data_IF_989506662625
#
_entry.id   IF_989506662625
#
_cell.length_a   1.000
_cell.length_b   1.000
_cell.length_c   1.000
_cell.angle_alpha   90.00
_cell.angle_beta   90.00
_cell.angle_gamma   90.00
#
_symmetry.space_group_name_H-M   'P 1'
#
loop_
_entity.id
_entity.type
_entity.pdbx_description
1 polymer ?
#
# COMPACT_ATOMS: atom_id res chain seq x y z
N UNK A 1 -14.18 -19.91 12.93
CA UNK A 1 -15.73 -19.86 11.94
C UNK A 1 -16.06 -17.90 12.61
N UNK A 2 -15.68 -16.79 11.52
CA UNK A 2 -15.75 -15.42 11.56
C UNK A 2 -17.01 -14.94 10.97
N UNK A 3 -17.99 -14.82 11.36
CA UNK A 3 -19.36 -14.69 10.53
C UNK A 3 -19.51 -13.60 10.13
N UNK A 4 -18.64 -12.38 10.50
CA UNK A 4 -18.61 -10.97 10.23
C UNK A 4 -17.98 -10.52 8.87
N UNK A 5 -17.06 -11.70 8.64
CA UNK A 5 -16.26 -11.55 7.46
C UNK A 5 -17.26 -12.43 6.14
N UNK A 6 -17.82 -12.97 6.67
CA UNK A 6 -18.44 -14.09 5.29
C UNK A 6 -19.80 -13.01 4.82
N UNK A 7 -20.05 -11.90 5.53
CA UNK A 7 -21.51 -11.05 5.21
C UNK A 7 -20.86 -10.17 3.95
N UNK A 8 -20.04 -9.77 3.88
CA UNK A 8 -18.92 -9.15 3.02
C UNK A 8 -19.02 -9.65 1.33
N UNK A 9 -18.60 -10.82 1.61
CA UNK A 9 -18.31 -11.99 0.60
C UNK A 9 -19.43 -12.03 -0.59
N UNK A 10 -20.47 -11.68 -0.12
CA UNK A 10 -21.60 -12.29 -1.39
C UNK A 10 -22.47 -10.58 -1.47
N UNK A 11 -22.49 -9.41 -0.90
CA UNK A 11 -23.01 -8.69 -1.01
C UNK A 11 -22.68 -8.05 -2.64
N UNK A 12 -24.21 -7.55 -3.36
CA UNK A 12 -22.98 -6.58 -4.63
C UNK A 12 -23.32 -5.43 -4.03
N UNK A 13 -21.52 -5.08 -4.53
CA UNK A 13 -21.27 -3.93 -3.35
C UNK A 13 -22.04 -2.62 -3.93
N UNK A 14 -22.67 -1.88 -4.27
CA UNK A 14 -23.46 -0.86 -4.62
C UNK A 14 -24.57 -0.74 -3.62
N UNK A 15 -25.06 -1.69 -2.51
CA UNK A 15 -25.60 -1.90 -1.50
C UNK A 15 -24.33 -1.44 -0.28
N UNK A 16 -23.03 -2.11 -0.14
CA UNK A 16 -22.34 -1.98 0.74
C UNK A 16 -21.97 -0.24 1.34
N UNK A 17 -22.38 0.79 0.16
CA UNK A 17 -21.90 2.11 -0.05
C UNK A 17 -22.66 2.94 1.16
N UNK A 18 -23.90 2.76 1.65
CA UNK A 18 -24.82 3.32 2.08
C UNK A 18 -24.42 3.44 3.63
N UNK A 19 -23.78 2.22 4.00
CA UNK A 19 -23.47 2.23 5.94
C UNK A 19 -21.70 2.25 6.05
N UNK A 20 -20.82 2.62 5.24
CA UNK A 20 -19.76 2.73 5.77
C UNK A 20 -19.26 4.04 6.38
N UNK A 21 -18.79 3.62 7.76
CA UNK A 21 -18.00 4.86 8.40
C UNK A 21 -17.09 5.78 8.21
N UNK A 22 -16.23 4.55 7.24
CA UNK A 22 -15.04 4.74 6.78
C UNK A 22 -14.56 4.55 5.66
N UNK A 23 -13.68 5.29 4.62
CA UNK A 23 -13.12 4.75 3.56
C UNK A 23 -11.75 5.34 3.76
N UNK A 24 -10.77 4.41 3.10
CA UNK A 24 -9.06 4.14 2.95
C UNK A 24 -9.23 4.27 1.57
N UNK A 25 -8.89 6.36 0.66
CA UNK A 25 -9.25 6.34 -0.37
C UNK A 25 -7.45 6.35 -1.05
N UNK A 26 -7.14 5.62 -1.74
CA UNK A 26 -5.66 5.72 -2.63
C UNK A 26 -5.27 6.14 -3.78
N UNK A 27 -4.31 7.15 -4.19
CA UNK A 27 -4.08 7.35 -5.55
C UNK A 27 -3.11 6.81 -6.00
N UNK A 28 -3.69 6.09 -7.46
CA UNK A 28 -2.46 5.10 -8.09
C UNK A 28 -1.86 5.22 -9.37
N UNK A 29 -0.56 5.18 -9.25
CA UNK A 29 0.36 5.66 -10.71
C UNK A 29 1.28 4.52 -11.13
N UNK A 30 2.31 4.90 -12.23
CA UNK A 30 3.13 4.26 -12.25
C UNK A 30 4.13 4.55 -10.80
N UNK A 31 4.85 3.53 -10.28
CA UNK A 31 5.95 3.41 -9.21
C UNK A 31 7.20 2.76 -9.38
N UNK A 32 8.16 3.19 -8.52
CA UNK A 32 9.53 2.36 -8.94
C UNK A 32 9.66 1.56 -10.25
N UNK A 33 9.38 2.08 -11.42
CA UNK A 33 9.84 1.77 -12.62
C UNK A 33 8.95 0.56 -13.36
N UNK A 34 7.50 0.62 -12.13
CA UNK A 34 6.56 -0.28 -12.99
C UNK A 34 5.23 0.56 -13.36
N UNK A 35 4.89 -0.37 -14.69
CA UNK A 35 3.48 0.49 -15.20
C UNK A 35 2.96 0.04 -14.18
N UNK A 36 1.75 1.00 -14.22
CA UNK A 36 0.08 0.29 -13.20
C UNK A 36 -0.36 -1.05 -13.35
N UNK A 37 -0.46 -1.86 -14.43
CA UNK A 37 -0.79 -2.83 -15.18
C UNK A 37 -0.09 -3.95 -14.55
N UNK A 38 1.80 -3.56 -14.48
CA UNK A 38 2.53 -4.87 -13.71
C UNK A 38 1.88 -4.66 -12.10
N UNK A 39 1.64 -3.55 -11.99
CA UNK A 39 1.70 -3.62 -10.52
C UNK A 39 0.66 -4.41 -9.87
N UNK A 40 -0.57 -4.18 -10.91
CA UNK A 40 -1.83 -5.03 -10.21
C UNK A 40 -1.88 -6.50 -10.47
N UNK A 41 -1.18 -6.49 -12.01
CA UNK A 41 -1.31 -7.88 -11.97
C UNK A 41 0.36 -8.77 -11.21
N UNK A 42 1.03 -8.13 -10.21
CA UNK A 42 2.04 -8.43 -9.28
C UNK A 42 1.25 -8.45 -8.12
N UNK A 43 0.29 -7.26 -7.15
CA UNK A 43 -0.45 -7.58 -6.84
C UNK A 43 -1.48 -8.55 -6.48
N UNK A 44 -2.38 -8.91 -7.83
CA UNK A 44 -2.85 -9.95 -7.61
C UNK A 44 -1.89 -11.80 -7.36
N UNK A 45 -0.77 -11.35 -7.94
CA UNK A 45 0.12 -12.65 -7.26
C UNK A 45 0.23 -13.05 -5.68
N UNK A 46 0.48 -11.82 -4.78
CA UNK A 46 0.30 -11.68 -3.85
C UNK A 46 -0.60 -11.66 -3.24
N UNK A 47 -2.08 -11.70 -3.63
CA UNK A 47 -2.99 -11.89 -3.33
C UNK A 47 -3.82 -13.88 -2.99
N UNK A 48 -3.15 -14.07 -4.46
CA UNK A 48 -3.60 -14.99 -4.68
C UNK A 48 -2.45 -16.39 -3.77
N UNK A 49 -1.05 -15.90 -3.60
CA UNK A 49 -0.28 -16.21 -2.72
C UNK A 49 -0.69 -16.19 -1.22
N UNK A 50 -1.38 -14.70 -0.88
CA UNK A 50 -1.40 -14.38 0.26
C UNK A 50 -3.18 -15.01 1.23
N UNK A 51 -3.67 -16.10 0.66
CA UNK A 51 -5.21 -16.01 0.44
C UNK A 51 -5.95 -14.80 1.00
N UNK A 52 -5.71 -14.05 -0.09
CA UNK A 52 -6.60 -12.85 0.13
C UNK A 52 -5.58 -11.71 0.23
N UNK A 53 -4.37 -11.25 1.10
CA UNK A 53 -3.78 -10.22 1.61
C UNK A 53 -2.77 -9.98 0.75
N UNK A 54 -2.31 -9.01 0.24
CA UNK A 54 -1.71 -8.15 -0.29
C UNK A 54 -0.98 -6.52 0.41
N UNK A 55 0.26 -6.31 0.21
CA UNK A 55 0.57 -4.99 0.34
C UNK A 55 0.67 -4.02 -0.90
N UNK A 56 -0.06 -2.60 0.05
CA UNK A 56 0.37 -1.46 -0.81
C UNK A 56 1.26 -0.50 -0.71
N UNK A 57 2.36 -0.38 -1.05
CA UNK A 57 3.02 0.93 -0.66
C UNK A 57 2.85 2.18 -1.21
N UNK A 58 2.77 3.18 -0.04
CA UNK A 58 2.02 4.60 0.26
C UNK A 58 3.14 5.39 0.95
N UNK A 59 3.15 6.50 0.18
CA UNK A 59 3.88 7.73 0.83
C UNK A 59 3.69 8.30 2.16
N UNK A 60 2.48 8.13 2.53
CA UNK A 60 2.46 8.82 3.85
C UNK A 60 1.96 8.22 4.84
N UNK A 61 2.09 8.62 6.42
CA UNK A 61 2.20 7.61 7.62
C UNK A 61 0.19 7.98 7.56
N UNK A 62 0.02 6.62 8.27
CA UNK A 62 -1.58 6.47 8.51
C UNK A 62 -1.53 7.67 9.36
N UNK A 63 -3.67 7.96 9.02
CA UNK A 63 -4.39 8.49 10.61
C UNK A 63 -4.48 8.22 11.63
N UNK A 64 -3.92 9.30 12.93
CA UNK A 64 -4.02 8.49 13.87
C UNK A 64 -5.14 7.94 14.69
N UNK A 65 -6.24 8.09 14.36
CA UNK A 65 -7.53 7.20 14.08
C UNK A 65 -7.09 5.43 13.64
N UNK A 66 -6.41 5.43 12.47
CA UNK A 66 -6.41 4.00 12.13
C UNK A 66 -5.82 3.44 12.95
N UNK A 67 -4.89 2.96 13.86
CA UNK A 67 -4.43 2.20 14.68
C UNK A 67 -5.53 1.91 15.82
N UNK A 68 -6.61 2.59 15.96
CA UNK A 68 -7.69 2.51 17.08
C UNK A 68 -8.90 1.77 16.00
N UNK A 69 -9.17 1.83 15.21
CA UNK A 69 -9.91 1.29 14.19
C UNK A 69 -9.71 -0.13 13.84
N UNK A 70 -8.16 -0.31 13.18
CA UNK A 70 -7.76 -1.72 13.42
C UNK A 70 -8.06 -2.51 14.98
N UNK A 71 -7.31 -1.99 16.10
CA UNK A 71 -7.53 -2.62 17.48
C UNK A 71 -9.37 -3.25 17.54
N UNK A 72 -9.44 -2.74 17.38
CA UNK A 72 -11.34 -2.55 17.35
C UNK A 72 -11.87 -4.26 16.10
N UNK A 73 -10.94 -4.13 15.06
CA UNK A 73 -11.65 -4.63 13.72
C UNK A 73 -12.81 -3.91 13.20
N UNK A 74 -12.89 -2.30 12.99
CA UNK A 74 -13.85 -2.02 12.59
C UNK A 74 -13.62 -2.15 10.90
N UNK A 75 -14.25 -2.58 10.11
CA UNK A 75 -13.83 -2.67 8.66
C UNK A 75 -13.94 -1.35 7.72
N UNK A 76 -13.10 -1.70 6.93
CA UNK A 76 -12.55 -0.06 6.71
C UNK A 76 -12.69 -0.53 4.87
N UNK A 77 -13.32 -0.26 3.96
CA UNK A 77 -13.24 -0.18 2.53
C UNK A 77 -12.20 0.49 2.38
N UNK A 78 -11.56 -0.43 1.09
CA UNK A 78 -10.18 0.74 0.20
C UNK A 78 -10.67 0.89 -0.91
N UNK A 79 -10.43 2.02 -1.26
CA UNK A 79 -10.95 2.24 -2.90
C UNK A 79 -9.48 2.87 -3.39
N UNK A 80 -9.05 2.30 -4.94
CA UNK A 80 -8.10 3.11 -5.41
C UNK A 80 -8.37 3.29 -6.87
N UNK A 81 -8.11 5.05 -6.93
CA UNK A 81 -8.11 5.60 -8.26
C UNK A 81 -6.80 6.11 -8.90
N UNK A 82 -7.00 5.92 -10.13
CA UNK A 82 -5.62 5.72 -11.08
C UNK A 82 -5.68 7.37 -10.65
N UNK A 83 -4.55 7.96 -10.54
CA UNK A 83 -4.09 9.42 -11.17
C UNK A 83 -3.68 9.63 -12.37
N UNK A 84 -4.88 11.30 -12.05
CA UNK A 84 -4.56 11.91 -13.32
C UNK A 84 -3.96 12.44 -14.21
N UNK A 85 -2.98 13.16 -12.78
CA UNK A 85 -1.52 13.46 -13.63
C UNK A 85 -0.42 12.46 -13.89
N UNK A 86 0.26 12.97 -15.06
CA UNK A 86 1.35 12.07 -15.29
C UNK A 86 2.29 11.65 -14.18
N UNK A 87 2.73 10.18 -14.23
CA UNK A 87 3.74 9.83 -13.08
C UNK A 87 5.21 11.04 -13.28
N UNK A 88 6.00 11.08 -11.84
CA UNK A 88 6.89 11.79 -12.07
C UNK A 88 8.05 10.93 -12.86
N UNK A 89 8.93 11.77 -13.30
CA UNK A 89 10.15 10.82 -14.10
C UNK A 89 10.56 10.23 -13.04
N UNK A 90 11.26 10.21 -11.93
CA UNK A 90 11.89 9.23 -10.40
C UNK A 90 10.75 8.36 -10.05
N UNK A 91 9.65 8.29 -10.76
CA UNK A 91 8.47 6.95 -10.51
C UNK A 91 8.67 6.18 -11.36
N UNK A 92 9.05 6.46 -12.87
CA UNK A 92 8.86 5.89 -13.77
C UNK A 92 10.46 5.86 -13.98
N UNK A 93 11.36 6.39 -13.53
CA UNK A 93 13.07 5.77 -13.96
C UNK A 93 14.04 6.07 -12.87
N UNK A 94 13.42 5.38 -11.16
CA UNK A 94 14.33 5.82 -10.36
C UNK A 94 15.76 5.03 -10.49
N UNK A 95 16.71 6.15 -10.01
CA UNK A 95 17.91 5.72 -10.06
C UNK A 95 18.46 4.49 -9.20
N UNK A 96 17.50 4.44 -8.01
CA UNK A 96 17.78 3.34 -6.76
C UNK A 96 15.98 2.49 -6.39
N UNK A 97 16.16 1.64 -6.61
CA UNK A 97 14.89 0.67 -5.90
C UNK A 97 15.50 0.07 -4.85
N UNK A 98 14.64 0.12 -4.13
CA UNK A 98 14.87 -0.71 -2.79
C UNK A 98 13.46 -1.63 -2.17
N UNK A 99 13.81 -2.37 -1.47
CA UNK A 99 12.43 -3.46 -1.11
C UNK A 99 12.75 -3.31 0.31
N UNK A 100 11.54 -3.47 1.02
CA UNK A 100 11.05 -3.55 2.45
C UNK A 100 11.30 -5.07 2.84
N UNK A 101 11.88 -5.33 3.67
CA UNK A 101 12.24 -6.20 4.69
C UNK A 101 11.22 -6.71 6.00
N UNK A 102 10.90 -5.32 6.69
CA UNK A 102 10.34 -5.63 7.94
C UNK A 102 9.06 -4.43 7.65
N UNK A 103 8.29 -4.58 8.82
CA UNK A 103 7.51 -3.51 9.09
C UNK A 103 6.69 -3.28 10.63
N UNK A 104 7.09 -1.83 11.20
CA UNK A 104 6.30 -1.87 12.25
C UNK A 104 4.88 -2.40 12.14
N UNK A 105 3.88 -3.10 12.87
CA UNK A 105 2.83 -3.29 12.99
C UNK A 105 1.81 -2.33 14.04
N UNK A 106 0.40 -2.31 14.11
CA UNK A 106 -0.20 -1.36 14.88
C UNK A 106 -0.35 -1.22 16.44
N UNK A 107 0.82 -2.58 17.17
CA UNK A 107 0.82 -2.41 18.03
C UNK A 107 2.57 -2.19 18.48
N UNK A 108 3.14 -1.50 17.45
CA UNK A 108 4.55 -1.28 17.63
C UNK A 108 5.35 -2.33 17.08
N UNK A 109 5.31 -3.31 16.96
CA UNK A 109 6.15 -4.64 17.19
C UNK A 109 6.64 -4.61 15.59
N UNK A 110 7.91 -4.91 16.20
CA UNK A 110 8.55 -5.13 14.23
C UNK A 110 8.56 -6.54 13.92
N UNK A 111 8.18 -6.48 12.58
CA UNK A 111 7.34 -7.85 11.87
C UNK A 111 8.15 -8.00 10.61
N UNK A 112 8.83 -9.14 10.51
CA UNK A 112 8.64 -9.72 8.90
C UNK A 112 8.24 -9.18 7.97
N UNK A 113 8.58 -9.37 6.60
CA UNK A 113 7.30 -8.99 6.01
C UNK A 113 7.10 -10.84 5.25
N UNK A 114 5.81 -11.17 5.02
CA UNK A 114 5.21 -12.23 4.43
C UNK A 114 5.58 -12.80 3.15
N UNK A 115 6.20 -14.00 2.58
CA UNK A 115 6.84 -14.16 1.77
C UNK A 115 6.44 -14.27 0.31
N UNK A 116 5.35 -13.97 0.43
CA UNK A 116 4.03 -13.80 -0.60
C UNK A 116 4.55 -12.07 -1.22
N UNK A 117 5.03 -11.03 -0.21
CA UNK A 117 4.48 -10.08 -0.36
C UNK A 117 5.74 -9.45 -0.58
N UNK A 118 5.78 -8.57 -2.02
CA UNK A 118 7.21 -7.80 -1.92
C UNK A 118 7.01 -5.95 -1.88
N UNK A 119 6.88 -5.17 -1.43
CA UNK A 119 7.17 -3.77 -1.24
C UNK A 119 8.21 -3.36 -1.46
N UNK A 120 7.81 -2.82 -2.86
CA UNK A 120 9.49 -2.11 -3.29
C UNK A 120 9.13 -0.42 -3.27
N UNK A 121 9.85 0.81 -3.75
CA UNK A 121 10.12 1.58 -3.47
C UNK A 121 11.13 2.66 -4.14
N UNK A 122 10.89 3.99 -4.27
CA UNK A 122 12.49 4.58 -4.73
C UNK A 122 13.60 4.33 -3.37
N UNK A 123 14.31 4.21 -3.77
CA UNK A 123 15.49 4.43 -2.46
C UNK A 123 15.60 5.77 -2.04
N UNK A 124 15.38 6.80 -3.20
CA UNK A 124 16.05 8.40 -2.78
C UNK A 124 14.86 8.98 -2.35
N UNK A 125 14.90 10.11 -1.98
CA UNK A 125 14.02 11.05 -1.58
C UNK A 125 14.78 12.42 -1.79
N UNK A 126 14.50 13.61 -2.20
CA UNK A 126 14.89 15.07 -2.56
C UNK A 126 16.10 15.28 -1.31
N UNK A 127 16.02 14.47 0.22
CA UNK A 127 16.96 14.98 1.59
C UNK A 127 17.81 13.77 1.49
N UNK A 128 17.96 13.09 0.81
CA UNK A 128 18.82 11.55 0.55
C UNK A 128 18.45 10.46 0.61
N UNK A 129 18.64 9.25 1.56
CA UNK A 129 18.49 7.86 1.15
C UNK A 129 17.05 8.21 2.15
N UNK A 130 16.24 7.22 1.96
CA UNK A 130 14.80 7.30 2.03
C UNK A 130 14.85 5.99 3.22
N UNK A 131 14.24 6.46 4.97
CA UNK A 131 14.31 5.31 5.86
C UNK A 131 13.01 4.86 6.07
N UNK A 132 12.31 5.64 5.87
CA UNK A 132 10.87 4.71 6.23
C UNK A 132 9.91 5.26 5.13
N UNK A 133 8.93 4.01 4.79
CA UNK A 133 8.12 4.40 4.61
C UNK A 133 6.57 3.82 4.62
N UNK A 134 5.73 3.24 3.88
CA UNK A 134 4.54 2.89 4.88
C UNK A 134 3.84 2.11 3.56
N UNK A 135 2.97 0.92 4.05
CA UNK A 135 1.99 0.30 3.11
C UNK A 135 0.66 0.08 3.86
N UNK A 136 -0.39 -0.02 2.85
CA UNK A 136 -1.78 -0.51 3.59
C UNK A 136 -1.57 -2.23 3.22
N UNK A 137 -2.49 -2.88 4.06
CA UNK A 137 -2.05 -4.17 4.44
C UNK A 137 -3.34 -4.37 3.85
N UNK A 138 -4.34 -5.11 2.93
CA UNK A 138 -5.49 -4.93 2.11
C UNK A 138 -5.64 -6.71 1.82
N UNK A 139 -6.65 -6.71 1.90
CA UNK A 139 -7.56 -8.30 1.33
C UNK A 139 -8.49 -7.61 0.56
N UNK A 140 -8.66 -8.82 0.03
CA UNK A 140 -9.38 -8.99 -1.38
C UNK A 140 -10.01 -10.34 -1.48
N UNK A 141 -11.01 -11.02 -1.86
CA UNK A 141 -11.76 -11.79 -1.73
C UNK A 141 -12.14 -12.24 -3.55
N UNK A 142 -12.33 -11.42 -3.91
CA UNK A 142 -12.21 -11.11 -5.46
C UNK A 142 -10.22 -11.01 -6.41
N UNK A 143 -10.43 -11.02 -7.57
CA UNK A 143 -9.05 -11.03 -8.41
C UNK A 143 -9.24 -9.46 -8.54
N UNK A 144 -7.48 -9.14 -8.21
CA UNK A 144 -7.77 -7.68 -8.23
C UNK A 144 -7.31 -6.92 -9.98
N UNK A 145 -7.91 -6.59 -10.31
CA UNK A 145 -8.40 -6.14 -12.33
C UNK A 145 -8.66 -4.03 -12.02
N UNK A 146 -8.14 -3.82 -12.94
CA UNK A 146 -8.41 -2.12 -13.09
C UNK A 146 -9.80 -2.72 -13.80
N UNK A 147 -10.72 -1.83 -13.28
CA UNK A 147 -11.94 -1.68 -13.41
C UNK A 147 -12.24 0.17 -13.88
N UNK A 148 -13.16 0.08 -14.44
CA UNK A 148 -13.41 1.63 -14.94
C UNK A 148 -15.02 1.93 -14.99
N UNK A 149 -15.38 3.31 -15.54
CA UNK A 149 -17.16 3.36 -15.40
C UNK A 149 -17.81 3.48 -13.75
N UNK A 150 -17.12 3.29 -12.78
CA UNK A 150 -17.43 3.36 -11.64
C UNK A 150 -16.72 4.92 -11.13
N UNK A 151 -18.00 5.98 -10.90
CA UNK A 151 -17.58 7.20 -10.23
C UNK A 151 -17.65 6.39 -8.54
N UNK A 152 -16.07 7.79 -8.84
CA UNK A 152 -15.87 8.39 -6.88
C UNK A 152 -15.93 9.37 -6.84
N UNK A 153 -16.89 10.40 -5.81
CA UNK A 153 -16.85 11.52 -5.62
C UNK A 153 -15.78 11.71 -4.19
N UNK A 154 -14.80 12.39 -4.33
CA UNK A 154 -13.57 12.68 -3.08
C UNK A 154 -14.32 13.78 -2.80
N UNK A 155 -14.96 14.53 -3.01
CA UNK A 155 -15.72 16.00 -2.63
C UNK A 155 -16.86 15.51 -1.64
N UNK A 156 -17.36 14.56 -1.40
CA UNK A 156 -18.38 13.63 -0.63
C UNK A 156 -18.24 13.30 0.81
N UNK A 157 -16.67 13.50 0.87
CA UNK A 157 -15.97 12.93 1.80
C UNK A 157 -14.89 14.14 2.40
N UNK A 158 -14.31 13.71 3.81
CA UNK A 158 -13.35 14.65 4.97
C UNK A 158 -12.39 13.59 5.14
N UNK A 159 -11.04 14.03 5.30
CA UNK A 159 -9.94 13.61 6.51
C UNK A 159 -10.36 13.55 7.62
N UNK A 160 -10.41 12.23 8.49
CA UNK A 160 -10.95 11.72 9.31
C UNK A 160 -10.10 12.35 10.48
N UNK A 161 -9.71 13.48 10.82
CA UNK A 161 -8.63 14.18 12.25
C UNK A 161 -10.20 14.96 12.79
N UNK A 162 -9.35 15.82 13.71
CA UNK A 162 -10.20 16.54 14.05
C UNK A 162 -11.28 17.75 14.08
N UNK A 163 -10.52 18.18 12.73
CA UNK A 163 -10.45 19.05 11.94
C UNK A 163 -12.04 19.08 10.56
N UNK A 164 -11.52 17.88 10.61
CA UNK A 164 -12.75 17.07 9.14
C UNK A 164 -11.97 17.92 7.92
N UNK A 165 -10.88 18.41 7.43
CA UNK A 165 -10.03 19.21 6.43
C UNK A 165 -10.62 18.50 4.91
N UNK A 166 -11.05 19.08 3.80
CA UNK A 166 -11.51 18.59 3.10
C UNK A 166 -9.77 17.83 2.49
N UNK A 167 -9.49 17.15 1.33
CA UNK A 167 -8.63 16.07 0.42
C UNK A 167 -7.24 17.16 0.16
N UNK A 168 -6.58 17.13 0.17
CA UNK A 168 -5.52 18.49 -0.57
C UNK A 168 -5.12 17.65 -1.28
N UNK A 169 -5.22 18.45 -2.69
CA UNK A 169 -4.44 17.84 -4.04
C UNK A 169 -3.63 16.79 -4.37
N UNK A 170 -2.33 17.38 -3.21
CA UNK A 170 -1.20 16.54 -3.49
C UNK A 170 -1.35 15.17 -2.45
N UNK A 171 -2.43 14.93 -2.03
CA UNK A 171 -2.49 14.06 -1.13
C UNK A 171 -2.80 12.38 -1.26
N UNK A 172 -2.13 11.41 -1.26
CA UNK A 172 -1.97 10.32 -2.00
C UNK A 172 -3.07 9.36 -1.69
N UNK A 173 -2.71 9.21 -0.16
CA UNK A 173 -3.74 8.18 0.97
C UNK A 173 -4.29 8.85 1.40
N UNK A 174 -5.52 8.45 2.07
CA UNK A 174 -6.58 9.04 2.91
C UNK A 174 -7.27 8.42 3.53
N UNK A 175 -7.56 8.57 4.98
CA UNK A 175 -8.49 7.64 5.45
C UNK A 175 -9.56 8.78 5.73
N UNK A 176 -10.88 8.32 5.32
CA UNK A 176 -12.25 9.44 5.04
C UNK A 176 -13.27 8.90 5.25
N UNK A 177 -14.14 10.23 6.04
CA UNK A 177 -15.46 10.06 6.34
C UNK A 177 -15.71 10.23 5.54
N UNK A 178 -17.37 9.83 5.01
CA UNK A 178 -18.29 10.32 4.00
C UNK A 178 -19.27 11.88 5.07
N UNK A 179 -19.47 12.64 4.12
CA UNK A 179 -20.24 14.21 4.42
C UNK A 179 -21.39 14.04 3.76
N UNK A 180 -21.51 13.54 2.75
CA UNK A 180 -22.69 14.09 2.11
C UNK A 180 -22.82 12.58 0.96
N UNK A 181 -23.73 12.58 0.04
CA UNK A 181 -24.09 11.80 -0.96
C UNK A 181 -23.14 11.74 -2.14
N UNK A 182 -22.53 10.45 -2.84
CA UNK A 182 -21.31 11.05 -3.51
C UNK A 182 -22.69 11.29 -5.12
N UNK A 183 -21.33 12.51 -5.90
CA UNK A 183 -22.18 12.91 -6.98
C UNK A 183 -21.77 11.50 -8.13
N UNK A 184 -22.64 11.19 -8.97
CA UNK A 184 -22.74 9.82 -9.92
C UNK A 184 -21.60 11.13 -11.11
N UNK A 185 -21.63 12.22 -11.32
CA UNK A 185 -20.15 12.95 -12.23
C UNK A 185 -19.38 13.40 -10.86
N UNK A 186 -18.19 12.19 -11.25
CA UNK A 186 -16.92 12.69 -10.45
C UNK A 186 -15.72 12.46 -11.62
N UNK A 187 -14.68 12.91 -11.36
CA UNK A 187 -14.09 12.88 -12.08
C UNK A 187 -12.62 11.79 -11.89
N UNK A 188 -13.36 11.05 -10.55
CA UNK A 188 -12.31 10.56 -10.33
C UNK A 188 -13.36 8.96 -10.60
N UNK A 189 -12.80 7.71 -10.29
CA UNK A 189 -13.22 6.47 -10.66
C UNK A 189 -12.95 5.18 -9.65
N UNK A 190 -13.67 4.10 -9.06
CA UNK A 190 -12.97 3.54 -8.18
C UNK A 190 -12.76 2.25 -9.31
N UNK A 191 -11.62 2.35 -9.50
CA UNK A 191 -10.64 1.52 -10.14
C UNK A 191 -9.99 -0.04 -9.65
N UNK A 192 -9.92 -0.11 -8.33
CA UNK A 192 -9.94 -1.07 -7.37
C UNK A 192 -10.33 -1.01 -6.32
N UNK A 193 -11.18 -2.39 -5.52
CA UNK A 193 -11.57 -2.43 -4.16
C UNK A 193 -10.75 -3.32 -2.96
N UNK A 194 -10.48 -3.38 -2.38
CA UNK A 194 -10.52 -3.77 -1.16
C UNK A 194 -10.78 -3.69 0.30
N UNK A 195 -10.72 -4.02 1.33
CA UNK A 195 -10.66 -3.80 2.59
C UNK A 195 -9.19 -3.83 3.16
N UNK A 196 -9.33 -3.00 4.33
CA UNK A 196 -8.23 -2.76 5.14
C UNK A 196 -8.15 -4.17 6.15
N UNK A 197 -6.92 -4.60 6.50
CA UNK A 197 -6.92 -5.79 7.13
C UNK A 197 -5.50 -6.16 8.27
N UNK A 198 -5.59 -6.51 9.03
CA UNK A 198 -5.12 -6.45 10.24
C UNK A 198 -4.40 -5.04 10.56
N UNK A 199 -3.12 -4.87 10.67
CA UNK A 199 -3.11 -3.48 11.53
C UNK A 199 -3.05 -2.80 10.66
N UNK A 200 -3.35 -2.77 9.33
CA UNK A 200 -4.33 -1.91 8.02
C UNK A 200 -3.37 -0.97 7.81
N UNK A 201 -2.49 -0.14 8.43
CA UNK A 201 -1.18 0.93 7.84
C UNK A 201 -0.39 0.79 8.30
N UNK A 202 1.24 0.31 7.88
CA UNK A 202 2.12 -0.01 8.99
C UNK A 202 3.46 1.04 8.23
N UNK A 203 4.23 1.23 8.81
CA UNK A 203 5.38 1.38 8.91
C UNK A 203 6.45 0.70 8.04
N UNK A 204 6.70 0.49 7.34
CA UNK A 204 8.46 -0.27 6.62
C UNK A 204 9.77 0.10 7.08
N UNK A 205 10.21 -0.63 7.42
CA UNK A 205 12.00 -0.88 7.56
C UNK A 205 12.81 -1.62 6.95
N UNK A 206 14.02 -1.18 7.31
CA UNK A 206 15.00 -2.26 6.50
C UNK A 206 14.75 -2.08 5.28
N UNK A 207 14.83 -1.04 4.39
CA UNK A 207 15.29 -0.72 3.39
C UNK A 207 16.14 -1.36 2.91
N UNK A 208 16.38 -2.35 1.64
CA UNK A 208 17.49 -3.33 0.94
C UNK A 208 17.75 -3.51 -0.17
N UNK A 209 18.89 -2.57 -1.02
CA UNK A 209 18.95 -2.28 -2.81
C UNK A 209 18.32 -3.23 -3.18
N UNK A 210 17.62 -3.31 -4.28
CA UNK A 210 16.42 -4.81 -5.22
C UNK A 210 17.84 -5.19 -6.46
N UNK A 211 18.42 -5.94 -6.38
CA UNK A 211 19.40 -6.37 -7.86
C UNK A 211 18.19 -6.43 -9.13
N UNK A 212 18.50 -5.36 -10.39
CA UNK A 212 17.54 -5.48 -11.20
C UNK A 212 17.36 -6.68 -11.60
N UNK A 213 18.03 -7.69 -11.86
CA UNK A 213 18.04 -8.89 -12.41
C UNK A 213 17.22 -9.96 -11.63
N UNK A 214 17.37 -9.82 -10.25
CA UNK A 214 16.33 -10.22 -9.16
C UNK A 214 14.57 -9.45 -9.48
N UNK A 215 14.43 -8.28 -9.42
CA UNK A 215 13.39 -8.10 -9.47
C UNK A 215 12.75 -8.16 -11.28
N UNK A 216 13.29 -8.19 -12.27
CA UNK A 216 12.97 -8.33 -13.58
C UNK A 216 12.67 -10.08 -13.66
N UNK A 217 13.37 -10.93 -12.56
CA UNK A 217 12.48 -12.11 -12.80
C UNK A 217 10.97 -12.05 -11.77
N UNK A 218 11.12 -11.59 -10.34
CA UNK A 218 9.92 -11.33 -10.11
C UNK A 218 8.34 -10.91 -10.72
N UNK A 219 9.27 -9.69 -11.61
CA UNK A 219 8.27 -9.29 -12.59
C UNK A 219 7.83 -9.88 -13.72
N UNK A 220 8.38 -11.05 -14.28
CA UNK A 220 7.97 -12.02 -15.07
C UNK A 220 7.57 -13.38 -14.40
N UNK A 221 6.76 -13.64 -13.23
CA UNK A 221 6.61 -14.51 -12.69
C UNK A 221 5.11 -14.65 -13.04
N UNK A 222 4.46 -15.45 -13.84
CA UNK A 222 2.87 -15.59 -14.53
C UNK A 222 1.83 -16.51 -13.28
N UNK A 223 2.46 -16.99 -12.47
CA UNK A 223 1.79 -17.87 -11.86
C UNK A 223 2.29 -17.81 -10.11
N UNK A 224 1.22 -18.16 -9.02
CA UNK A 224 1.74 -17.73 -7.45
C UNK A 224 2.56 -18.99 -7.03
N UNK A 225 3.67 -19.78 -7.30
CA UNK A 225 4.74 -20.66 -7.06
C UNK A 225 5.76 -20.18 -7.76
N UNK A 226 5.68 -19.69 -9.01
CA UNK A 226 6.98 -18.94 -9.49
C UNK A 226 7.14 -17.20 -8.49
N UNK A 227 6.26 -17.06 -8.61
CA UNK A 227 6.26 -15.76 -7.34
C UNK A 227 6.99 -15.77 -6.33
N UNK A 228 6.37 -17.00 -5.58
CA UNK A 228 6.69 -17.52 -4.40
C UNK A 228 8.04 -17.37 -4.36
N UNK A 229 8.46 -18.32 -5.12
CA UNK A 229 9.97 -18.97 -5.17
C UNK A 229 11.00 -17.65 -5.19
N UNK A 230 10.51 -16.58 -6.46
CA UNK A 230 11.41 -16.03 -6.71
C UNK A 230 11.37 -14.55 -5.51
N UNK A 231 10.24 -14.06 -5.14
CA UNK A 231 10.09 -13.29 -3.33
C UNK A 231 11.09 -13.89 -2.81
N UNK A 232 10.90 -14.92 -1.99
CA UNK A 232 11.58 -15.44 -1.26
C UNK A 232 13.00 -15.31 -1.48
N UNK A 233 13.51 -16.02 -2.88
CA UNK A 233 15.12 -15.37 -3.64
C UNK A 233 15.51 -14.13 -3.53
N UNK A 234 14.64 -13.18 -3.45
CA UNK A 234 15.17 -12.18 -2.95
C UNK A 234 15.09 -11.23 -1.89
N UNK A 235 14.46 -12.02 -0.73
CA UNK A 235 14.60 -12.19 0.53
C UNK A 235 15.59 -12.59 1.51
N UNK A 236 16.09 -13.83 0.60
CA UNK A 236 17.01 -14.67 1.43
C UNK A 236 18.24 -13.85 0.54
N UNK A 237 18.91 -13.43 -0.10
CA UNK A 237 19.98 -12.54 -1.00
C UNK A 237 20.15 -11.28 -0.14
N UNK A 238 19.06 -11.01 0.03
CA UNK A 238 18.96 -9.10 0.83
C UNK A 238 19.37 -9.48 2.22
N UNK A 239 19.28 -10.77 3.00
CA UNK A 239 19.55 -11.13 4.10
C UNK A 239 20.80 -11.32 4.10
N UNK A 240 21.75 -11.62 3.60
CA UNK A 240 23.30 -11.95 3.08
C UNK A 240 24.22 -11.17 2.95
N UNK A 241 23.71 -9.93 2.29
CA UNK A 241 24.48 -8.82 2.93
C UNK A 241 24.68 -7.91 4.03
N UNK A 242 25.87 -8.13 4.35
CA UNK A 242 25.89 -7.75 5.66
C UNK A 242 25.88 -6.11 6.01
N UNK A 243 25.07 -6.15 7.12
CA UNK A 243 24.59 -4.31 7.16
C UNK A 243 26.44 -3.63 7.62
N UNK A 244 27.24 -4.05 7.73
CA UNK A 244 28.76 -3.23 7.80
C UNK A 244 29.14 -2.66 6.36
N UNK A 245 28.09 -2.22 5.09
CA UNK A 245 27.59 -1.15 4.83
C UNK A 245 26.86 0.18 5.53
N UNK A 246 26.48 -0.35 7.18
CA UNK A 246 26.01 1.33 7.77
C UNK A 246 27.25 2.01 8.06
N UNK A 247 26.89 3.32 6.93
CA UNK A 247 28.39 3.91 6.90
C UNK A 247 27.94 4.44 8.55
N UNK A 248 29.02 5.13 8.90
CA UNK A 248 29.95 5.46 10.52
C UNK A 248 28.36 5.96 10.85
N UNK A 249 28.33 5.96 12.44
CA UNK A 249 28.12 6.58 14.02
C UNK A 249 28.55 8.13 13.51
N UNK A 250 28.41 8.83 12.73
CA UNK A 250 29.60 10.28 13.40
C UNK A 250 28.43 11.40 13.67
N UNK A 251 28.13 11.84 14.93
CA UNK A 251 27.84 12.34 15.56
C UNK A 251 26.97 12.21 16.47
N UNK A 252 27.51 11.86 17.63
CA UNK A 252 27.68 11.57 19.19
C UNK A 252 28.82 12.01 19.68
N UNK A 253 28.58 13.16 20.56
CA UNK A 253 29.47 13.60 20.81
C UNK A 253 30.39 15.21 20.37
N UNK A 254 30.35 16.26 21.01
CA UNK A 254 29.69 16.94 21.93
C UNK A 254 29.31 18.66 21.65
N UNK A 255 28.63 19.03 22.91
CA UNK A 255 29.30 20.63 23.42
C UNK A 255 27.75 20.85 24.06
N UNK A 256 28.24 21.18 25.89
CA UNK A 256 27.35 21.81 26.61
C UNK A 256 26.22 22.41 26.62
#
# INVERSE_FOLDING_TARGET
MNIMADKFARAPIASLRSNLEFVCWSRMQAEAGQALEEIVRRKELERQSGNGVFFWGVGNPPAKITSALAKVHHPVAVVFSIMKSKPKAGDVSPSRIVMWQTYIDRDGLKREMPDHVLVTSRGDTTKGAKRSHYALICYSAAPLAIERGCPFDPGAYRNTGEMGKPIGASQVTALLQPIREESRSSSYEVNLRATLHDSYWVRLEDPVDVNAAAMTKALKSTDRIDWLDSVRKMKAVAGQVPASVRFPKSLQLDLM
#
